data_IF_707176675163
#
_entry.id   IF_707176675163
#
_cell.length_a   1.000
_cell.length_b   1.000
_cell.length_c   1.000
_cell.angle_alpha   90.00
_cell.angle_beta   90.00
_cell.angle_gamma   90.00
#
_symmetry.space_group_name_H-M   'P 1'
#
loop_
_entity.id
_entity.type
_entity.pdbx_description
1 polymer ?
#
# COMPACT_ATOMS: atom_id res chain seq x y z
N UNK A 1 -5.82 12.56 5.80
CA UNK A 1 -5.61 11.75 5.23
C UNK A 1 -5.45 10.38 5.84
N UNK A 2 -4.76 10.18 6.85
CA UNK A 2 -4.07 9.31 7.71
C UNK A 2 -5.72 8.05 7.60
N UNK A 3 -6.77 8.93 8.37
CA UNK A 3 -8.33 8.10 8.35
C UNK A 3 -8.76 7.62 7.85
N UNK A 4 -8.71 8.19 6.69
CA UNK A 4 -9.10 7.18 4.91
C UNK A 4 -8.38 6.22 4.77
N UNK A 5 -7.02 6.48 4.47
CA UNK A 5 -6.15 5.35 4.63
C UNK A 5 -6.18 4.40 5.23
N UNK A 6 -6.00 4.88 6.74
CA UNK A 6 -6.59 3.48 7.80
C UNK A 6 -7.93 2.91 7.56
N UNK A 7 -9.17 3.46 7.10
CA UNK A 7 -10.29 2.93 6.95
C UNK A 7 -10.22 1.85 6.05
N UNK A 8 -9.70 2.40 4.52
CA UNK A 8 -9.29 1.43 3.45
C UNK A 8 -8.58 0.25 3.84
N UNK A 9 -7.18 0.37 4.46
CA UNK A 9 -6.97 -0.97 4.70
C UNK A 9 -7.43 -1.76 5.69
N UNK A 10 -8.08 -1.25 6.35
CA UNK A 10 -9.11 -2.15 7.46
C UNK A 10 -10.47 -3.22 6.73
N UNK A 11 -11.11 -2.31 5.43
CA UNK A 11 -11.99 -2.80 4.84
C UNK A 11 -11.73 -3.92 3.94
N UNK A 12 -10.76 -3.37 3.39
CA UNK A 12 -9.59 -4.46 2.36
C UNK A 12 -8.98 -5.72 3.70
N UNK A 13 -8.70 -5.73 4.41
CA UNK A 13 -7.80 -6.82 5.09
C UNK A 13 -9.29 -7.39 5.95
N UNK A 14 -10.25 -6.78 6.20
CA UNK A 14 -11.43 -7.72 6.48
C UNK A 14 -12.20 -8.12 5.40
N UNK A 15 -12.52 -7.48 4.04
CA UNK A 15 -12.69 -8.55 2.56
C UNK A 15 -12.24 -9.66 2.65
N UNK A 16 -10.79 -9.27 2.57
CA UNK A 16 -10.00 -10.37 1.99
C UNK A 16 -9.64 -11.74 3.41
N UNK A 17 -9.95 -11.57 4.42
CA UNK A 17 -9.92 -12.38 5.67
C UNK A 17 -11.46 -13.33 5.22
N UNK A 18 -12.51 -12.50 5.26
CA UNK A 18 -13.58 -13.17 4.75
C UNK A 18 -13.82 -13.94 3.70
N UNK A 19 -13.29 -13.58 2.52
CA UNK A 19 -13.13 -14.40 1.64
C UNK A 19 -12.45 -15.42 1.59
N UNK A 20 -11.47 -15.39 2.33
CA UNK A 20 -10.23 -16.32 2.20
C UNK A 20 -10.97 -17.82 3.29
N UNK A 21 -12.28 -17.55 3.94
CA UNK A 21 -12.44 -18.37 5.11
C UNK A 21 -14.01 -19.16 4.11
N UNK A 22 -14.25 -18.91 2.77
CA UNK A 22 -15.27 -19.10 2.32
C UNK A 22 -15.02 -20.68 1.74
N UNK A 23 -15.72 -21.44 1.69
CA UNK A 23 -15.46 -23.01 1.59
C UNK A 23 -15.60 -23.30 -0.02
N UNK A 24 -15.25 -22.27 -1.11
CA UNK A 24 -14.88 -22.18 -2.67
C UNK A 24 -13.46 -21.94 -2.76
N UNK A 25 -12.84 -22.54 -3.67
CA UNK A 25 -11.73 -22.32 -3.94
C UNK A 25 -11.03 -20.78 -4.66
N UNK A 26 -12.28 -20.27 -5.72
CA UNK A 26 -12.50 -18.77 -6.31
C UNK A 26 -12.51 -17.67 -5.54
N UNK A 27 -13.38 -17.65 -4.30
CA UNK A 27 -13.12 -16.54 -3.73
C UNK A 27 -12.06 -16.87 -2.43
N UNK A 28 -11.33 -17.72 -2.03
CA UNK A 28 -10.52 -17.89 -1.19
C UNK A 28 -9.09 -17.51 -2.48
N UNK A 29 -8.82 -17.39 -3.90
CA UNK A 29 -8.21 -16.80 -4.34
C UNK A 29 -8.01 -15.34 -4.33
N UNK A 30 -9.37 -14.74 -4.60
CA UNK A 30 -9.84 -13.69 -4.62
C UNK A 30 -9.37 -13.04 -3.06
N UNK A 31 -9.69 -13.90 -1.66
CA UNK A 31 -9.28 -13.07 -0.77
C UNK A 31 -7.69 -12.64 -0.52
N UNK A 32 -7.19 -13.76 -0.90
CA UNK A 32 -5.67 -14.01 -1.29
C UNK A 32 -5.22 -12.70 -1.64
N UNK A 33 -5.49 -12.37 -2.61
CA UNK A 33 -5.28 -11.44 -3.75
C UNK A 33 -5.41 -10.31 -2.88
N UNK A 34 -6.82 -9.58 -2.72
CA UNK A 34 -7.18 -8.72 -1.68
C UNK A 34 -6.29 -8.02 -0.43
N UNK A 35 -6.07 -9.87 0.34
CA UNK A 35 -4.83 -8.90 1.62
C UNK A 35 -3.32 -8.64 0.68
N UNK A 36 -3.14 -9.06 -0.30
CA UNK A 36 -1.91 -8.90 -0.97
C UNK A 36 -1.69 -7.48 -1.08
N UNK A 37 -2.65 -6.73 -1.62
CA UNK A 37 -3.18 -5.88 -1.98
C UNK A 37 -3.11 -4.67 -1.04
N UNK A 38 -4.09 -5.13 0.38
CA UNK A 38 -4.38 -4.51 1.65
C UNK A 38 -2.67 -3.84 2.20
N UNK A 39 -1.72 -5.08 2.32
CA UNK A 39 -0.41 -5.69 2.65
C UNK A 39 0.20 -4.62 2.04
N UNK A 40 0.65 -4.58 0.43
CA UNK A 40 0.73 -3.25 -0.02
C UNK A 40 0.93 -1.88 0.26
N UNK A 41 -0.91 -1.53 0.09
CA UNK A 41 -0.94 -0.30 0.80
C UNK A 41 -0.67 -0.21 1.93
N UNK A 42 -0.70 -0.67 2.80
CA UNK A 42 -0.25 -0.59 3.95
C UNK A 42 1.53 -0.52 4.28
N UNK A 43 2.42 -0.82 3.58
CA UNK A 43 3.42 -0.83 3.86
C UNK A 43 3.85 1.20 2.93
N UNK A 44 3.22 0.76 1.78
CA UNK A 44 3.79 2.46 1.37
C UNK A 44 2.63 3.06 2.56
N UNK A 45 2.04 3.20 3.36
CA UNK A 45 1.37 4.30 4.13
C UNK A 45 2.32 4.55 5.59
N UNK A 46 2.99 3.00 5.50
CA UNK A 46 3.94 3.13 6.91
C UNK A 46 4.99 4.41 6.66
N UNK A 47 5.58 4.34 5.42
CA UNK A 47 6.86 5.25 4.73
C UNK A 47 6.43 6.80 5.13
N UNK A 48 5.48 6.84 5.94
CA UNK A 48 4.94 8.83 6.17
C UNK A 48 4.63 9.00 4.80
N UNK A 49 3.22 9.01 4.62
CA UNK A 49 2.65 10.10 3.59
C UNK A 49 2.69 11.27 3.19
N UNK A 50 4.24 11.27 2.65
CA UNK A 50 4.73 12.49 2.71
C UNK A 50 4.27 13.25 1.14
N UNK A 51 3.05 14.43 1.04
CA UNK A 51 2.73 14.73 -0.31
C UNK A 51 3.83 15.70 -0.45
N UNK A 52 4.04 15.35 -1.99
CA UNK A 52 5.20 16.48 -2.95
C UNK A 52 6.98 16.32 -2.31
N UNK A 53 7.12 14.99 -1.69
CA UNK A 53 8.53 14.60 -1.69
C UNK A 53 8.71 13.49 -2.85
N UNK A 54 9.98 13.66 -4.39
CA UNK A 54 9.80 12.29 -4.41
C UNK A 54 9.99 11.14 -4.01
N UNK A 55 9.23 9.97 -4.08
CA UNK A 55 9.90 8.60 -3.87
C UNK A 55 10.84 7.97 -4.18
N UNK A 56 12.05 8.55 -4.71
CA UNK A 56 13.09 8.10 -4.96
C UNK A 56 14.11 9.09 -4.87
N UNK A 57 15.03 8.74 -4.45
CA UNK A 57 16.38 9.67 -4.45
C UNK A 57 16.63 9.39 -5.43
N UNK A 58 16.86 11.16 -5.97
CA UNK A 58 17.21 11.10 -7.20
C UNK A 58 18.73 11.57 -7.82
N UNK A 59 19.71 10.67 -7.33
CA UNK A 59 21.26 10.68 -8.08
C UNK A 59 21.11 12.10 -8.67
N UNK A 60 20.44 12.23 -9.61
CA UNK A 60 20.87 14.04 -10.57
C UNK A 60 20.50 14.89 -10.04
N UNK A 61 19.90 14.99 -9.11
CA UNK A 61 19.43 16.56 -8.35
C UNK A 61 20.69 16.75 -7.27
N UNK A 62 21.66 15.49 -7.00
CA UNK A 62 22.54 16.00 -6.14
C UNK A 62 24.01 16.22 -7.25
N UNK A 63 24.07 15.64 -8.02
CA UNK A 63 25.26 16.26 -9.44
C UNK A 63 24.80 17.40 -9.96
N UNK A 64 23.46 18.53 -9.86
CA UNK A 64 23.09 19.62 -9.99
C UNK A 64 23.54 20.75 -9.61
N UNK A 65 23.46 20.05 -7.80
CA UNK A 65 23.86 21.13 -6.93
C UNK A 65 25.28 21.27 -6.82
N UNK A 66 25.84 20.39 -7.07
CA UNK A 66 27.90 20.73 -7.15
C UNK A 66 28.04 21.86 -8.48
N UNK A 67 27.30 21.78 -9.36
CA UNK A 67 27.81 22.53 -10.13
C UNK A 67 27.30 24.05 -10.25
N UNK A 68 27.04 24.49 -9.22
CA UNK A 68 26.90 26.15 -9.08
C UNK A 68 27.98 26.36 -8.21
#
# INVERSE_FOLDING_TARGET
MEWLISLAIGVLTASGVYLTLRARTFPVVLGLTLLAYAVNVFLFAMGRLTVGLPAVIDKTAEAAQYSD
#
